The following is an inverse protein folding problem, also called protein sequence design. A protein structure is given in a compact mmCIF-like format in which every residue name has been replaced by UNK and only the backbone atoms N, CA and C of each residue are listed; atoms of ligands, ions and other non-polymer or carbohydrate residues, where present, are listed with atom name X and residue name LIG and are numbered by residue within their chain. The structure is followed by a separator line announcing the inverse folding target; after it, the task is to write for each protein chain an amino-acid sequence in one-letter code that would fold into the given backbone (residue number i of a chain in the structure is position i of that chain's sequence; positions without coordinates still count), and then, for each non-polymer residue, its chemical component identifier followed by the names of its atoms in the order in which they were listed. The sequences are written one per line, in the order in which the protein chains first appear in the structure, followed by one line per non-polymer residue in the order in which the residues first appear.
data_IF_581823982939
#
_entry.id   IF_581823982939
#
_cell.length_a   1.000
_cell.length_b   1.000
_cell.length_c   1.000
_cell.angle_alpha   90.00
_cell.angle_beta   90.00
_cell.angle_gamma   90.00
#
_symmetry.space_group_name_H-M   'P 1'
#
loop_
_entity.id
_entity.type
_entity.pdbx_description
1 polymer ?
#
# COMPACT_ATOMS: atom_id res chain seq x y z
N UNK A 1 24.02 17.57 14.22
CA UNK A 1 22.18 17.57 14.21
C UNK A 1 21.88 17.90 13.06
N UNK A 2 22.09 19.08 12.58
CA UNK A 2 21.48 20.28 10.70
C UNK A 2 21.57 18.98 9.90
N UNK A 3 22.90 17.71 10.04
CA UNK A 3 22.63 17.19 8.93
C UNK A 3 21.83 15.96 9.05
N UNK A 4 21.11 15.69 10.14
CA UNK A 4 20.12 14.40 10.26
C UNK A 4 18.84 15.10 9.38
N UNK A 5 17.94 16.29 10.23
CA UNK A 5 17.33 16.94 10.01
C UNK A 5 17.01 17.04 7.98
N UNK A 6 18.33 17.45 7.58
CA UNK A 6 18.09 17.97 6.29
C UNK A 6 18.12 16.64 5.07
N UNK A 7 18.53 15.11 5.91
CA UNK A 7 18.31 14.10 5.35
C UNK A 7 16.93 13.26 5.38
N UNK A 8 16.43 13.62 6.59
CA UNK A 8 15.36 13.30 7.15
C UNK A 8 14.26 14.12 6.12
N UNK A 9 14.05 14.92 5.91
CA UNK A 9 13.25 16.41 4.99
C UNK A 9 13.28 15.85 3.43
N UNK A 10 14.81 15.45 3.14
CA UNK A 10 14.65 15.42 1.73
C UNK A 10 14.13 13.71 1.85
N UNK A 11 14.28 12.80 2.75
CA UNK A 11 14.09 11.45 2.65
C UNK A 11 12.04 11.52 2.50
N UNK A 12 11.47 12.51 3.01
CA UNK A 12 9.84 12.66 3.29
C UNK A 12 9.77 13.35 1.60
N UNK A 13 10.38 13.72 0.97
CA UNK A 13 10.23 14.96 0.18
C UNK A 13 9.70 13.58 -1.27
N UNK A 14 10.45 12.60 -1.09
CA UNK A 14 11.05 11.49 -1.64
C UNK A 14 10.35 10.28 -1.50
N UNK A 15 9.65 10.13 -0.62
CA UNK A 15 8.96 9.15 -0.21
C UNK A 15 8.10 9.16 -0.91
N UNK A 16 7.32 9.42 -1.35
CA UNK A 16 6.04 9.81 -2.24
C UNK A 16 6.81 9.19 -3.33
N UNK A 17 7.62 9.24 -4.25
CA UNK A 17 7.89 8.63 -5.34
C UNK A 17 8.69 7.70 -5.19
N UNK A 18 9.26 6.97 -4.02
CA UNK A 18 9.95 5.89 -3.83
C UNK A 18 8.63 4.78 -3.78
N UNK A 19 7.63 5.01 -2.91
CA UNK A 19 6.33 4.37 -2.85
C UNK A 19 5.59 4.07 -4.26
N UNK A 20 5.71 4.95 -5.41
CA UNK A 20 5.05 4.81 -6.93
C UNK A 20 5.78 3.73 -7.47
N UNK A 21 7.31 3.80 -7.52
CA UNK A 21 8.34 3.34 -8.22
C UNK A 21 7.74 1.65 -7.45
N UNK A 22 8.00 1.35 -5.85
CA UNK A 22 7.57 0.02 -5.32
C UNK A 22 6.61 -0.01 -6.16
N UNK A 23 5.20 0.10 -5.72
CA UNK A 23 3.96 -0.62 -6.11
C UNK A 23 3.85 -0.70 -7.50
N UNK A 24 4.59 0.53 -8.32
CA UNK A 24 4.40 -0.50 -9.72
C UNK A 24 5.61 -0.70 -10.35
N UNK A 25 6.61 -1.52 -9.21
CA UNK A 25 7.59 -2.69 -9.60
C UNK A 25 6.46 -4.04 -9.18
N UNK A 26 6.14 -3.92 -8.00
CA UNK A 26 5.31 -5.17 -7.51
C UNK A 26 4.09 -5.61 -7.55
N UNK A 27 3.10 -4.63 -8.27
CA UNK A 27 2.39 -4.45 -9.00
C UNK A 27 2.01 -5.97 -9.89
N UNK A 28 1.07 -7.00 -10.03
CA UNK A 28 1.70 -7.82 -11.35
C UNK A 28 0.71 -7.54 -12.78
N UNK A 29 0.72 -7.42 -13.66
CA UNK A 29 -0.31 -7.00 -14.92
C UNK A 29 -1.44 -7.38 -14.84
N UNK A 30 -2.24 -8.53 -13.94
CA UNK A 30 -3.18 -9.05 -13.42
C UNK A 30 -4.12 -8.06 -12.46
N UNK A 31 -3.13 -7.27 -12.06
CA UNK A 31 -3.52 -6.56 -11.16
C UNK A 31 -3.95 -4.81 -11.96
N UNK A 32 -4.98 -4.26 -11.58
CA UNK A 32 -5.30 -2.80 -12.08
C UNK A 32 -5.92 -1.79 -10.77
N UNK A 33 -4.78 -0.63 -10.46
CA UNK A 33 -4.83 -0.26 -9.08
C UNK A 33 -5.96 1.26 -9.51
N UNK A 34 -6.96 1.41 -8.64
CA UNK A 34 -7.79 2.72 -8.35
C UNK A 34 -7.34 3.54 -7.48
N UNK A 35 -7.09 3.45 -6.58
CA UNK A 35 -6.52 4.47 -5.26
C UNK A 35 -5.27 4.43 -4.52
N UNK A 36 -4.62 4.98 -4.79
CA UNK A 36 -2.98 4.80 -3.80
C UNK A 36 -3.08 6.16 -2.86
N UNK A 37 -3.11 5.66 -1.69
CA UNK A 37 -3.46 6.90 -0.56
C UNK A 37 -2.11 6.83 0.17
N UNK A 38 -0.95 7.19 0.67
CA UNK A 38 -0.10 7.80 1.29
C UNK A 38 -0.21 8.43 2.27
N UNK A 39 -0.61 8.10 3.87
CA UNK A 39 -0.61 8.64 5.04
C UNK A 39 1.06 9.01 5.47
N UNK A 40 1.12 10.05 5.17
CA UNK A 40 2.81 10.73 6.27
C UNK A 40 2.00 11.99 7.94
N UNK A 41 2.59 11.01 8.65
CA UNK A 41 2.13 12.20 10.00
C UNK A 41 2.90 13.57 9.52
N UNK A 42 1.93 14.24 9.63
CA UNK A 42 2.72 15.57 9.65
C UNK A 42 3.80 16.12 10.73
N UNK A 43 4.61 16.22 11.05
CA UNK A 43 5.54 16.46 12.09
C UNK A 43 5.06 17.05 13.23
N UNK A 44 3.66 17.53 13.08
CA UNK A 44 3.39 18.26 14.95
C UNK A 44 3.06 17.20 15.83
N UNK A 45 3.61 17.91 17.23
CA UNK A 45 3.37 17.00 18.24
C UNK A 45 2.12 16.46 18.47
N UNK A 46 1.46 15.38 18.59
CA UNK A 46 0.52 14.70 18.86
C UNK A 46 0.60 15.16 20.32
N UNK A 47 -0.64 15.81 20.14
CA UNK A 47 -1.49 16.57 21.82
C UNK A 47 -1.61 14.98 22.59
N UNK A 48 -1.21 14.88 23.72
CA UNK A 48 -1.53 14.07 24.67
C UNK A 48 -2.84 12.91 24.22
N UNK A 49 -3.06 12.13 24.45
CA UNK A 49 -3.60 11.39 24.37
C UNK A 49 -4.49 10.74 22.31
N UNK A 50 -3.78 11.43 21.52
CA UNK A 50 -3.64 10.65 20.29
C UNK A 50 -3.04 9.88 20.05
N UNK A 51 -3.53 8.44 19.14
CA UNK A 51 -2.82 7.61 18.67
C UNK A 51 -2.20 8.11 17.53
N UNK A 52 -0.33 8.18 17.31
CA UNK A 52 0.02 8.17 16.98
C UNK A 52 -0.40 7.58 15.45
N UNK A 53 -0.67 8.63 14.17
CA UNK A 53 -1.16 8.34 13.04
C UNK A 53 0.21 7.84 12.67
N UNK A 54 0.42 6.56 11.96
CA UNK A 54 1.41 5.68 11.59
C UNK A 54 1.86 5.94 10.01
N UNK A 55 2.57 6.29 9.70
CA UNK A 55 3.52 6.47 8.31
C UNK A 55 2.81 5.13 7.35
N UNK A 56 1.76 5.10 6.33
CA UNK A 56 1.22 4.09 6.10
C UNK A 56 0.63 4.35 4.53
N UNK A 57 0.33 3.06 4.13
CA UNK A 57 -0.29 3.41 2.67
C UNK A 57 -1.98 2.56 2.40
N UNK A 58 -2.50 3.40 1.78
CA UNK A 58 -3.65 2.42 1.37
C UNK A 58 -3.70 1.94 -0.12
N UNK A 59 -4.27 1.20 -0.72
CA UNK A 59 -3.85 0.71 -1.67
C UNK A 59 -5.69 -0.02 -1.82
N UNK A 60 -6.07 0.22 -3.14
CA UNK A 60 -7.44 -0.54 -3.88
C UNK A 60 -7.17 -0.42 -5.10
N UNK A 61 -8.05 -1.79 -5.11
CA UNK A 61 -7.68 -2.23 -6.51
C UNK A 61 -8.58 -3.62 -7.16
N UNK A 62 -8.25 -3.75 -8.47
CA UNK A 62 -9.14 -4.81 -8.68
C UNK A 62 -8.12 -5.98 -9.38
N UNK A 63 -8.32 -7.39 -8.78
CA UNK A 63 -8.07 -8.72 -9.79
C UNK A 63 -8.82 -9.35 -10.77
N UNK A 64 -8.03 -9.30 -12.12
CA UNK A 64 -8.59 -10.04 -12.81
C UNK A 64 -8.11 -11.47 -13.08
N UNK A 65 -8.37 -12.69 -12.89
CA UNK A 65 -8.29 -13.71 -13.44
C UNK A 65 -9.03 -14.79 -13.53
N UNK A 66 -8.67 -16.46 -13.70
CA UNK A 66 -9.43 -16.92 -13.56
C UNK A 66 -10.34 -17.44 -12.30
N UNK A 67 -11.54 -17.84 -11.87
CA UNK A 67 -12.04 -17.58 -10.27
C UNK A 67 -11.28 -18.55 -9.46
N UNK A 68 -10.81 -19.10 -9.46
CA UNK A 68 -10.08 -20.18 -8.53
C UNK A 68 -8.83 -19.82 -8.71
N UNK A 69 -8.02 -18.82 -9.29
CA UNK A 69 -7.00 -17.99 -9.04
C UNK A 69 -7.30 -17.00 -8.30
N UNK A 70 -8.14 -16.24 -8.26
CA UNK A 70 -8.82 -14.62 -7.64
C UNK A 70 -8.06 -15.19 -5.93
N UNK A 71 -8.12 -15.62 -5.34
CA UNK A 71 -7.42 -15.84 -3.89
C UNK A 71 -5.66 -15.87 -3.91
N UNK A 72 -5.84 -16.58 -4.90
CA UNK A 72 -4.23 -17.23 -5.15
C UNK A 72 -3.44 -15.53 -5.31
N UNK A 73 -3.86 -14.84 -6.37
CA UNK A 73 -3.21 -14.08 -6.77
C UNK A 73 -3.18 -12.54 -6.12
N UNK A 74 -4.60 -12.71 -5.25
CA UNK A 74 -4.65 -11.93 -4.14
C UNK A 74 -3.51 -12.24 -2.88
N UNK A 75 -3.06 -13.04 -2.49
CA UNK A 75 -2.39 -13.83 -1.63
C UNK A 75 -0.98 -13.30 -2.28
N UNK A 76 -0.51 -13.88 -3.24
CA UNK A 76 1.20 -13.79 -3.48
C UNK A 76 1.12 -12.16 -3.74
N UNK A 77 -0.02 -11.59 -4.32
CA UNK A 77 0.08 -10.01 -4.12
C UNK A 77 0.65 -9.05 -2.48
N UNK A 78 -0.03 -9.63 -1.79
CA UNK A 78 0.22 -9.61 -0.56
C UNK A 78 1.41 -9.68 0.32
N UNK A 79 1.90 -11.15 -0.62
CA UNK A 79 3.23 -11.34 -0.15
C UNK A 79 4.24 -10.60 -0.52
N UNK A 80 4.33 -10.12 -2.21
CA UNK A 80 5.10 -9.33 -2.65
C UNK A 80 4.78 -7.73 -1.83
N UNK A 81 4.12 -7.55 -1.83
CA UNK A 81 3.98 -6.59 -1.03
C UNK A 81 5.18 -6.26 0.59
N UNK A 82 5.05 -7.29 1.23
CA UNK A 82 5.04 -7.55 2.52
C UNK A 82 7.00 -8.07 2.21
N UNK A 83 7.08 -8.39 1.32
CA UNK A 83 8.84 -8.67 1.13
C UNK A 83 9.86 -7.45 0.81
N UNK A 84 8.79 -6.12 0.45
CA UNK A 84 9.02 -5.00 -0.05
C UNK A 84 9.82 -4.18 0.86
N UNK A 85 11.07 -3.68 0.69
CA UNK A 85 12.04 -2.89 1.46
C UNK A 85 11.29 -1.66 1.75
N UNK A 86 10.07 -0.94 1.28
CA UNK A 86 9.39 0.19 2.04
C UNK A 86 7.82 -0.26 2.56
N UNK A 87 7.82 -1.21 2.83
CA UNK A 87 6.25 -1.76 3.04
C UNK A 87 6.57 -2.92 3.96
N UNK A 88 5.95 -2.68 5.46
CA UNK A 88 5.86 -3.75 6.10
C UNK A 88 4.20 -4.53 6.65
N UNK A 89 3.95 -5.39 6.95
CA UNK A 89 2.92 -5.62 7.80
C UNK A 89 1.82 -5.57 7.04
N UNK A 90 0.94 -5.74 5.82
CA UNK A 90 0.05 -5.53 4.84
C UNK A 90 -1.16 -6.32 5.52
N UNK A 91 -2.43 -5.67 5.40
CA UNK A 91 -3.55 -6.02 6.33
C UNK A 91 -5.01 -5.86 5.18
N UNK A 92 -5.34 -6.88 5.02
CA UNK A 92 -6.34 -6.64 4.14
C UNK A 92 -7.63 -6.15 5.29
N UNK A 93 -8.16 -4.84 4.48
CA UNK A 93 -9.17 -3.42 4.71
C UNK A 93 -10.53 -4.08 3.92
N UNK A 94 -10.52 -4.50 3.10
CA UNK A 94 -11.90 -5.06 2.43
C UNK A 94 -11.51 -6.41 0.72
N UNK A 95 -12.37 -6.70 0.87
CA UNK A 95 -12.35 -8.21 0.17
C UNK A 95 -13.69 -8.40 -0.52
N UNK A 96 -14.06 -8.24 -1.99
CA UNK A 96 -15.43 -9.03 -2.58
C UNK A 96 -14.84 -9.12 -4.10
N UNK A 97 -15.75 -10.36 -4.05
CA UNK A 97 -15.95 -10.72 -5.85
C UNK A 97 -17.05 -10.18 -6.10
N UNK A 98 -16.70 -9.04 -7.22
CA UNK A 98 -17.82 -8.59 -8.28
C UNK A 98 -17.81 -8.95 -9.23
N UNK A 99 -18.96 -9.16 -9.95
CA UNK A 99 -19.09 -9.42 -11.35
C UNK A 99 -18.69 -7.73 -12.25
N UNK A 100 -17.57 -8.36 -12.97
CA UNK A 100 -17.29 -6.89 -14.24
C UNK A 100 -17.14 -7.80 -15.47
N UNK A 101 -17.47 -7.41 -16.69
CA UNK A 101 -17.63 -7.86 -17.79
C UNK A 101 -18.72 -9.41 -17.66
N UNK A 102 -19.40 -9.58 -16.83
CA UNK A 102 -19.80 -11.17 -17.46
C UNK A 102 -18.63 -12.10 -16.42
N UNK A 103 -17.59 -11.53 -15.65
CA UNK A 103 -16.60 -12.30 -15.11
C UNK A 103 -16.08 -12.08 -13.77
N UNK A 104 -16.09 -12.71 -13.00
CA UNK A 104 -16.00 -12.67 -11.29
C UNK A 104 -14.20 -12.44 -11.07
N UNK A 105 -14.00 -11.30 -10.30
CA UNK A 105 -12.53 -10.57 -10.52
C UNK A 105 -13.43 -10.33 -8.70
N UNK A 106 -11.85 -10.24 -8.02
CA UNK A 106 -11.56 -9.34 -6.48
C UNK A 106 -11.38 -8.37 -6.41
N UNK A 107 -12.35 -6.92 -6.02
CA UNK A 107 -11.88 -5.87 -6.01
C UNK A 107 -11.37 -6.13 -4.12
N UNK A 108 -10.37 -4.84 -4.38
CA UNK A 108 -9.80 -5.03 -2.85
C UNK A 108 -9.28 -3.85 -1.82
N UNK A 109 -9.09 -3.79 -0.88
CA UNK A 109 -8.54 -2.48 -0.26
C UNK A 109 -7.40 -3.28 0.80
N UNK A 110 -6.21 -2.64 0.22
CA UNK A 110 -5.10 -3.05 1.65
C UNK A 110 -4.60 -2.13 2.37
N UNK A 111 -4.21 -2.21 3.64
CA UNK A 111 -3.29 -1.05 4.32
C UNK A 111 -2.03 -1.73 4.99
N UNK A 112 -0.91 -1.25 4.15
CA UNK A 112 0.43 -1.43 4.78
C UNK A 112 1.28 0.16 5.57
N UNK A 113 1.57 -0.37 6.68
CA UNK A 113 2.98 0.21 7.39
C UNK A 113 4.18 0.35 6.48
N UNK A 114 4.62 1.82 6.31
CA UNK A 114 5.77 1.96 5.68
C UNK A 114 7.09 1.59 6.83
N UNK A 115 8.07 1.33 6.25
CA UNK A 115 9.57 0.11 6.99
C UNK A 115 9.75 1.39 8.18
N UNK A 116 10.03 1.38 8.92
CA UNK A 116 10.23 2.22 10.46
C UNK A 116 11.72 1.77 10.13
#
# INVERSE_FOLDING_TARGET
KLQRDAVRQYAQKYLGVAVIGEISDTTPENVRLINLRLRQAAGSPAAAGQKTEHNGLVLEGIIFNKKDMLESDLTQYILKLENSPLFNTVSVQNKNIVNFDKKDVIHFVLSAKLGS
#
